data_IF_109600829712
#
_entry.id   IF_109600829712
#
_cell.length_a   1.000
_cell.length_b   1.000
_cell.length_c   1.000
_cell.angle_alpha   90.00
_cell.angle_beta   90.00
_cell.angle_gamma   90.00
#
_symmetry.space_group_name_H-M   'P 1'
#
loop_
_entity.id
_entity.type
_entity.pdbx_description
1 polymer ?
#
# COMPACT_ATOMS: atom_id res chain seq x y z
N UNK A 1 6.94 -6.01 26.27
CA UNK A 1 7.67 -5.28 24.95
C UNK A 1 8.10 -6.19 24.30
N UNK A 2 8.99 -7.03 24.56
CA UNK A 2 9.42 -7.85 23.06
C UNK A 2 8.23 -8.72 22.42
N UNK A 3 6.91 -9.59 22.90
CA UNK A 3 6.15 -10.01 22.34
C UNK A 3 5.36 -8.96 21.68
N UNK A 4 5.30 -7.87 22.06
CA UNK A 4 4.12 -6.96 21.40
C UNK A 4 4.94 -6.61 20.02
N UNK A 5 6.22 -6.33 20.29
CA UNK A 5 6.79 -5.91 19.20
C UNK A 5 6.99 -6.86 17.84
N UNK A 6 7.00 -8.10 18.40
CA UNK A 6 7.25 -9.40 17.46
C UNK A 6 5.76 -9.56 16.85
N UNK A 7 4.68 -9.31 17.26
CA UNK A 7 3.29 -9.19 17.68
C UNK A 7 3.13 -8.48 16.18
N UNK A 8 3.33 -6.86 16.68
CA UNK A 8 3.75 -5.99 15.67
C UNK A 8 4.42 -6.36 14.53
N UNK A 9 4.95 -7.06 13.99
CA UNK A 9 6.11 -7.34 12.49
C UNK A 9 5.11 -8.32 12.32
N UNK A 10 4.55 -9.49 12.67
CA UNK A 10 3.76 -10.76 11.85
C UNK A 10 2.64 -10.02 11.12
N UNK A 11 2.23 -9.03 12.32
CA UNK A 11 0.87 -8.47 11.37
C UNK A 11 1.12 -7.33 10.53
N UNK A 12 2.55 -6.77 10.16
CA UNK A 12 2.70 -6.37 8.75
C UNK A 12 3.07 -7.19 7.99
N UNK A 13 4.11 -8.49 7.95
CA UNK A 13 4.06 -9.46 7.49
C UNK A 13 3.23 -9.71 6.26
N UNK A 14 2.05 -9.96 7.28
CA UNK A 14 0.75 -10.72 6.84
C UNK A 14 0.05 -8.73 6.03
N UNK A 15 0.20 -8.43 6.84
CA UNK A 15 -0.67 -6.96 5.36
C UNK A 15 0.15 -7.23 4.22
N UNK A 16 1.64 -7.26 4.20
CA UNK A 16 2.56 -7.46 2.72
C UNK A 16 1.86 -8.87 2.09
N UNK A 17 1.74 -9.65 2.76
CA UNK A 17 1.47 -11.01 2.02
C UNK A 17 0.09 -10.70 0.92
N UNK A 18 -0.98 -9.87 1.81
CA UNK A 18 -2.13 -9.45 1.17
C UNK A 18 -1.87 -8.44 0.47
N UNK A 19 -1.24 -7.52 0.60
CA UNK A 19 -0.96 -6.46 -0.84
C UNK A 19 -0.66 -6.88 -1.71
N UNK A 20 0.44 -7.93 -1.99
CA UNK A 20 1.19 -8.93 -2.93
C UNK A 20 -0.02 -9.37 -4.05
N UNK A 21 -1.15 -9.76 -3.65
CA UNK A 21 -2.31 -10.18 -4.41
C UNK A 21 -3.14 -8.88 -5.01
N UNK A 22 -3.01 -7.62 -4.46
CA UNK A 22 -4.05 -7.03 -4.85
C UNK A 22 -3.97 -6.39 -6.53
N UNK A 23 -2.27 -6.43 -6.84
CA UNK A 23 -2.03 -5.84 -8.05
C UNK A 23 -2.57 -6.78 -9.17
N UNK A 24 -2.12 -7.95 -8.83
CA UNK A 24 -2.61 -8.96 -9.67
C UNK A 24 -4.25 -9.17 -10.05
N UNK A 25 -4.69 -9.26 -8.68
CA UNK A 25 -6.12 -8.99 -8.91
C UNK A 25 -6.78 -7.97 -9.82
N UNK A 26 -6.10 -6.93 -9.65
CA UNK A 26 -6.88 -5.39 -10.22
C UNK A 26 -6.37 -5.87 -11.56
N UNK A 27 -4.77 -6.23 -12.03
CA UNK A 27 -4.51 -6.44 -13.06
C UNK A 27 -6.08 -7.70 -14.28
N UNK A 28 -5.50 -8.45 -13.53
CA UNK A 28 -6.56 -10.03 -13.78
C UNK A 28 -8.52 -8.84 -14.22
N UNK A 29 -8.79 -8.66 -13.41
CA UNK A 29 -10.00 -8.12 -13.55
C UNK A 29 -10.04 -6.60 -14.51
N UNK A 30 -8.93 -5.52 -14.86
CA UNK A 30 -8.79 -4.91 -16.25
C UNK A 30 -8.79 -5.65 -17.54
N UNK A 31 -8.21 -7.14 -17.38
CA UNK A 31 -7.83 -7.58 -18.78
C UNK A 31 -9.04 -8.37 -19.15
N UNK A 32 -10.02 -8.52 -17.99
CA UNK A 32 -11.79 -9.15 -18.17
C UNK A 32 -12.80 -7.76 -18.43
N UNK A 33 -12.27 -6.44 -18.35
CA UNK A 33 -13.23 -5.43 -19.16
C UNK A 33 -13.79 -4.84 -18.13
N UNK A 34 -13.48 -4.73 -17.42
CA UNK A 34 -13.64 -3.79 -15.99
C UNK A 34 -13.07 -2.44 -16.08
N UNK A 35 -13.85 -1.45 -16.24
CA UNK A 35 -13.27 -0.34 -15.91
C UNK A 35 -12.33 0.07 -14.72
N UNK A 36 -11.54 1.09 -14.81
CA UNK A 36 -10.75 1.79 -13.85
C UNK A 36 -11.58 2.40 -12.42
N UNK A 37 -12.70 3.03 -13.41
CA UNK A 37 -13.73 3.08 -12.10
C UNK A 37 -14.67 2.19 -11.14
N UNK A 38 -15.05 1.47 -11.70
CA UNK A 38 -15.33 0.02 -11.27
C UNK A 38 -14.63 -0.84 -10.23
N UNK A 39 -13.13 -0.94 -10.76
CA UNK A 39 -12.19 -1.63 -9.73
C UNK A 39 -12.14 -0.78 -8.80
N UNK A 40 -11.87 0.53 -8.66
CA UNK A 40 -11.72 1.91 -7.50
C UNK A 40 -12.87 1.72 -6.58
N UNK A 41 -14.55 1.95 -7.14
CA UNK A 41 -15.48 1.80 -6.61
C UNK A 41 -15.77 0.06 -5.69
N UNK A 42 -15.86 -0.69 -6.58
CA UNK A 42 -16.25 -2.09 -5.57
C UNK A 42 -15.16 -2.29 -4.36
N UNK A 43 -13.85 -1.56 -4.85
CA UNK A 43 -12.96 -2.09 -3.60
C UNK A 43 -13.30 -1.18 -2.34
N UNK A 44 -13.75 -0.30 -2.43
CA UNK A 44 -13.97 0.73 -1.85
C UNK A 44 -15.62 0.00 -0.70
N UNK A 45 -16.30 -0.38 -2.17
CA UNK A 45 -17.71 -0.93 -1.71
C UNK A 45 -17.59 -2.29 -0.60
N UNK A 46 -16.78 -3.44 -1.09
CA UNK A 46 -16.46 -4.75 -0.88
C UNK A 46 -15.78 -4.12 0.83
N UNK A 47 -14.77 -3.36 0.76
CA UNK A 47 -13.89 -3.02 1.72
C UNK A 47 -14.90 -2.54 3.06
N UNK A 48 -16.16 -1.42 2.78
CA UNK A 48 -17.24 -1.54 3.45
C UNK A 48 -17.91 -2.38 3.84
N UNK A 49 -18.78 -3.29 3.04
CA UNK A 49 -19.32 -4.44 3.37
C UNK A 49 -18.87 -5.25 4.54
N UNK A 50 -17.39 -5.49 4.09
CA UNK A 50 -16.43 -6.28 4.91
C UNK A 50 -16.64 -5.80 6.20
N UNK A 51 -16.04 -4.47 6.75
CA UNK A 51 -15.58 -4.26 7.89
C UNK A 51 -17.41 -3.84 8.57
N UNK A 52 -18.21 -3.56 8.22
CA UNK A 52 -19.61 -3.20 8.66
C UNK A 52 -19.60 -4.35 10.29
N UNK A 53 -19.58 -6.10 10.33
CA UNK A 53 -19.92 -6.62 10.83
C UNK A 53 -18.72 -6.65 11.70
N UNK A 54 -17.43 -6.08 11.66
CA UNK A 54 -16.29 -6.26 12.60
C UNK A 54 -16.65 -4.95 13.93
N UNK A 55 -17.21 -4.01 13.11
CA UNK A 55 -17.45 -2.84 13.97
C UNK A 55 -18.44 -3.16 15.02
N UNK A 56 -19.77 -4.03 14.63
CA UNK A 56 -20.75 -4.43 15.19
C UNK A 56 -20.40 -5.06 16.66
N UNK A 57 -19.21 -6.30 15.88
CA UNK A 57 -18.49 -7.60 16.68
C UNK A 57 -17.99 -6.37 17.80
N UNK A 58 -17.21 -5.71 17.39
CA UNK A 58 -16.13 -5.18 18.32
C UNK A 58 -17.09 -4.14 18.92
N UNK A 59 -18.41 -4.24 19.32
CA UNK A 59 -19.03 -2.64 20.12
C UNK A 59 -18.60 -1.48 19.39
N UNK A 60 -17.58 -0.95 19.10
CA UNK A 60 -17.00 0.07 18.48
C UNK A 60 -17.68 1.15 17.85
N UNK A 61 -17.64 2.27 18.05
CA UNK A 61 -18.59 3.37 17.55
C UNK A 61 -18.23 3.65 16.05
N UNK A 62 -18.74 3.79 15.57
CA UNK A 62 -18.80 3.95 14.10
C UNK A 62 -18.81 5.50 13.72
N UNK A 63 -19.12 6.31 14.77
CA UNK A 63 -18.88 7.67 14.79
C UNK A 63 -17.71 8.15 15.41
N UNK A 64 -17.12 8.97 14.90
CA UNK A 64 -16.16 9.74 14.84
C UNK A 64 -16.01 11.16 15.16
N UNK A 65 -15.67 12.30 15.94
CA UNK A 65 -14.93 13.37 16.58
C UNK A 65 -15.19 14.49 15.73
N UNK A 66 -15.91 15.05 15.32
CA UNK A 66 -15.66 16.28 14.14
C UNK A 66 -14.36 16.73 13.79
N UNK A 67 -12.97 16.99 14.85
CA UNK A 67 -11.60 16.57 14.07
C UNK A 67 -11.04 16.02 13.78
N UNK A 68 -11.79 15.06 13.32
CA UNK A 68 -11.10 13.85 12.65
C UNK A 68 -11.58 13.82 11.58
N UNK A 69 -12.68 14.38 11.01
CA UNK A 69 -13.20 14.03 10.28
C UNK A 69 -12.95 14.57 8.78
N UNK A 70 -12.09 16.21 9.11
CA UNK A 70 -11.74 16.77 7.52
C UNK A 70 -9.81 15.88 7.61
N UNK A 71 -9.36 15.47 8.50
CA UNK A 71 -7.90 14.84 8.12
C UNK A 71 -8.73 13.21 7.43
N UNK A 72 -9.67 12.52 8.07
CA UNK A 72 -9.99 11.46 6.87
C UNK A 72 -10.29 11.38 5.53
N UNK A 73 -11.75 12.70 5.57
CA UNK A 73 -12.14 13.07 4.33
C UNK A 73 -10.45 13.18 2.92
N UNK A 74 -9.76 14.36 3.74
CA UNK A 74 -8.52 14.39 3.07
C UNK A 74 -7.47 13.42 2.27
N UNK A 75 -7.63 12.45 3.55
CA UNK A 75 -6.76 11.01 3.65
C UNK A 75 -7.51 10.08 2.44
N UNK A 76 -8.80 10.03 2.24
CA UNK A 76 -9.15 9.42 1.75
C UNK A 76 -9.33 10.09 0.19
N UNK A 77 -9.75 11.47 -0.42
CA UNK A 77 -9.40 11.77 -1.53
C UNK A 77 -7.72 11.35 -2.16
N UNK A 78 -6.88 11.54 -1.32
CA UNK A 78 -5.49 11.52 -1.61
C UNK A 78 -5.41 10.11 -1.69
N UNK A 79 -6.29 9.18 -0.85
CA UNK A 79 -6.32 7.60 -1.56
C UNK A 79 -6.48 6.98 -2.74
N UNK A 80 -7.57 7.66 -2.91
CA UNK A 80 -8.26 7.52 -4.53
C UNK A 80 -7.30 7.90 -5.95
N UNK A 81 -7.13 9.51 -5.45
CA UNK A 81 -5.93 10.32 -6.09
C UNK A 81 -4.56 9.43 -6.62
N UNK A 82 -3.80 9.08 -5.30
CA UNK A 82 -2.72 8.08 -5.35
C UNK A 82 -2.85 6.75 -6.83
N UNK A 83 -4.07 6.26 -6.54
CA UNK A 83 -4.30 4.79 -7.01
C UNK A 83 -4.58 5.07 -8.67
N UNK A 84 -5.71 6.25 -8.80
CA UNK A 84 -6.11 6.76 -9.89
C UNK A 84 -4.35 7.39 -10.76
N UNK A 85 -3.51 7.57 -9.98
CA UNK A 85 -2.82 7.89 -10.86
C UNK A 85 -1.71 7.29 -10.85
N UNK A 86 -1.30 5.61 -10.22
CA UNK A 86 -0.46 4.59 -10.46
C UNK A 86 -1.35 3.91 -11.44
N UNK A 87 -2.50 3.93 -11.63
CA UNK A 87 -3.39 2.81 -12.79
C UNK A 87 -2.84 3.97 -14.01
N UNK A 88 -2.75 5.09 -14.25
CA UNK A 88 -2.60 6.05 -15.01
C UNK A 88 -0.80 5.87 -15.22
N UNK A 89 -0.29 6.37 -14.63
CA UNK A 89 1.13 5.56 -14.86
C UNK A 89 1.55 4.59 -15.51
N UNK A 90 0.68 3.28 -15.19
CA UNK A 90 1.37 2.16 -16.01
C UNK A 90 0.57 2.04 -17.01
N UNK A 91 0.01 2.91 -17.97
CA UNK A 91 -0.61 3.00 -19.22
C UNK A 91 1.01 3.61 -20.27
N UNK A 92 1.38 3.89 -19.52
CA UNK A 92 2.97 4.89 -20.14
C UNK A 92 4.70 3.87 -19.49
N UNK A 93 4.13 3.29 -18.28
CA UNK A 93 5.47 2.55 -18.08
C UNK A 93 5.32 1.23 -17.36
N UNK A 94 6.30 0.33 -17.57
CA UNK A 94 6.20 -1.05 -16.97
C UNK A 94 5.62 -0.69 -15.37
N UNK A 95 4.41 -1.77 -15.28
CA UNK A 95 4.02 -1.74 -13.84
C UNK A 95 4.80 -2.11 -12.79
N UNK A 96 5.62 -2.55 -12.69
CA UNK A 96 6.68 -3.31 -11.87
C UNK A 96 7.86 -2.00 -11.55
N UNK A 97 8.14 -1.34 -13.00
CA UNK A 97 8.98 0.04 -12.42
C UNK A 97 7.89 1.30 -11.90
N UNK A 98 7.01 1.12 -12.38
CA UNK A 98 5.84 2.34 -11.36
C UNK A 98 5.61 2.04 -9.92
N UNK A 99 5.39 0.47 -9.64
CA UNK A 99 5.23 0.39 -8.42
C UNK A 99 6.22 0.61 -7.64
N UNK A 100 7.63 0.02 -8.15
CA UNK A 100 9.26 0.52 -7.44
C UNK A 100 9.47 1.86 -7.52
N UNK A 101 9.05 2.65 -8.44
CA UNK A 101 8.84 4.19 -7.47
C UNK A 101 8.38 4.53 -6.42
N UNK A 102 7.28 3.96 -6.61
CA UNK A 102 5.73 4.55 -5.22
C UNK A 102 6.38 3.13 -4.06
N UNK A 103 7.18 2.54 -4.29
CA UNK A 103 7.67 1.62 -2.68
C UNK A 103 8.72 2.58 -2.50
N UNK A 104 9.52 3.83 -3.16
CA UNK A 104 9.88 4.68 -2.23
C UNK A 104 9.61 5.45 -1.35
N UNK A 105 8.36 5.10 -0.89
CA UNK A 105 8.17 6.13 0.11
C UNK A 105 8.02 6.03 1.75
N UNK A 106 8.64 4.99 1.83
CA UNK A 106 9.56 5.27 3.39
C UNK A 106 10.50 5.68 3.44
N UNK A 107 11.44 6.55 2.80
CA UNK A 107 12.07 7.49 2.40
C UNK A 107 11.30 9.03 2.80
N UNK A 108 9.99 9.29 1.68
CA UNK A 108 9.44 10.17 2.87
C UNK A 108 8.86 10.30 3.89
N UNK A 109 8.20 8.56 4.39
CA UNK A 109 8.08 8.93 5.78
C UNK A 109 8.98 9.41 6.46
N UNK A 110 10.42 8.40 6.20
CA UNK A 110 11.69 8.61 7.42
C UNK A 110 11.95 10.32 7.48
N UNK A 111 12.01 11.05 6.18
CA UNK A 111 11.89 12.38 5.76
C UNK A 111 11.09 13.51 7.10
N UNK A 112 9.77 13.07 6.58
CA UNK A 112 8.28 13.60 7.56
C UNK A 112 9.01 13.54 8.76
N UNK A 113 9.05 12.17 9.49
CA UNK A 113 9.06 12.08 10.50
C UNK A 113 10.18 12.36 11.48
N UNK A 114 11.36 12.79 10.69
CA UNK A 114 12.71 13.24 10.78
C UNK A 114 12.66 14.79 10.93
N UNK A 115 12.15 15.78 9.81
CA UNK A 115 11.69 16.82 10.22
C UNK A 115 10.70 17.06 11.39
N UNK A 116 9.53 16.63 11.47
CA UNK A 116 8.65 16.83 12.46
C UNK A 116 9.69 16.64 14.03
N UNK A 117 10.98 16.16 13.85
CA UNK A 117 11.23 15.32 14.98
C UNK A 117 10.26 14.02 16.40
N UNK A 118 9.89 13.31 15.10
CA UNK A 118 9.23 12.39 15.58
C UNK A 118 10.16 11.18 16.12
N UNK A 119 10.90 10.84 14.74
CA UNK A 119 11.80 10.31 14.81
C UNK A 119 13.55 10.79 14.40
N UNK A 120 14.59 9.63 15.00
CA UNK A 120 15.93 10.04 15.31
C UNK A 120 16.50 9.05 14.39
N UNK A 121 16.83 9.28 13.16
CA UNK A 121 17.92 8.26 12.21
C UNK A 121 19.24 8.01 12.36
N UNK A 122 19.75 6.79 12.84
CA UNK A 122 21.62 6.68 12.37
C UNK A 122 21.44 6.83 11.01
N UNK A 123 23.03 7.19 10.82
CA UNK A 123 23.34 6.53 9.38
C UNK A 123 23.17 5.37 8.90
N UNK A 124 22.92 4.85 9.61
CA UNK A 124 22.95 2.78 9.01
C UNK A 124 21.28 2.56 9.00
N UNK A 125 20.34 3.09 9.75
CA UNK A 125 18.75 3.16 9.21
C UNK A 125 18.40 3.91 7.76
N UNK A 126 19.47 5.12 7.90
CA UNK A 126 19.36 5.57 6.56
C UNK A 126 19.83 4.91 4.85
N UNK A 127 21.00 4.50 5.39
CA UNK A 127 21.93 3.56 4.36
C UNK A 127 20.97 2.10 4.33
N UNK A 128 20.24 1.66 5.49
CA UNK A 128 19.64 0.38 5.11
C UNK A 128 18.16 1.07 4.26
N UNK A 129 17.58 1.99 4.52
CA UNK A 129 16.39 2.23 4.09
C UNK A 129 16.48 2.36 2.30
N UNK A 130 17.81 3.36 1.79
CA UNK A 130 18.63 3.30 0.56
C UNK A 130 18.39 2.34 -0.39
N UNK A 131 19.48 1.19 0.51
CA UNK A 131 19.90 0.35 0.07
C UNK A 131 18.30 -0.54 -0.04
N UNK A 132 17.79 -0.91 0.82
CA UNK A 132 15.94 -1.85 -0.24
C UNK A 132 15.61 -0.69 -1.40
N UNK A 133 15.66 0.15 -1.43
CA UNK A 133 14.86 1.40 -2.49
C UNK A 133 16.32 0.72 -4.01
N UNK A 134 17.42 0.63 -3.61
CA UNK A 134 18.38 0.08 -4.56
C UNK A 134 18.55 -0.94 -4.71
N UNK A 135 17.82 -2.24 -3.99
CA UNK A 135 17.25 -3.49 -4.40
C UNK A 135 16.31 -3.64 -4.86
N UNK A 136 15.26 -3.06 -4.87
CA UNK A 136 14.12 -2.81 -5.61
C UNK A 136 14.38 -2.69 -7.46
N UNK A 137 14.88 -1.36 -7.35
CA UNK A 137 15.67 -1.01 -8.62
C UNK A 137 16.26 -2.05 -9.41
N UNK A 138 17.13 -3.04 -8.75
CA UNK A 138 18.11 -4.27 -9.67
C UNK A 138 16.70 -5.00 -9.95
N UNK A 139 16.02 -5.26 -8.83
CA UNK A 139 14.84 -6.52 -9.00
C UNK A 139 14.11 -6.09 -10.23
N UNK A 140 14.23 -4.72 -10.85
CA UNK A 140 13.27 -4.33 -12.00
C UNK A 140 14.31 -4.46 -13.17
N UNK A 141 15.08 -4.61 -12.78
CA UNK A 141 16.57 -3.65 -13.68
C UNK A 141 15.59 -4.36 -15.56
N UNK A 142 15.44 -5.42 -15.29
CA UNK A 142 15.19 -5.12 -16.91
C UNK A 142 14.10 -4.55 -17.72
N UNK A 143 13.13 -3.98 -16.65
CA UNK A 143 12.04 -3.55 -17.14
C UNK A 143 11.67 -1.70 -17.31
N UNK A 144 13.81 -1.40 -16.39
CA UNK A 144 13.70 -0.03 -16.55
C UNK A 144 13.92 0.76 -17.41
N UNK A 145 14.16 0.16 -19.31
CA UNK A 145 14.62 1.00 -20.36
C UNK A 145 13.22 1.49 -20.79
N UNK A 146 12.00 0.71 -20.61
CA UNK A 146 10.99 0.70 -21.53
C UNK A 146 9.84 2.05 -21.62
N UNK A 147 10.28 2.90 -19.82
CA UNK A 147 9.71 3.67 -19.96
C UNK A 147 9.33 5.17 -20.24
N UNK A 148 8.10 5.59 -20.94
CA UNK A 148 8.14 7.47 -20.81
C UNK A 148 8.09 8.02 -19.43
N UNK A 149 9.10 9.44 -20.09
CA UNK A 149 9.18 10.05 -18.77
C UNK A 149 7.83 10.85 -18.37
N UNK A 150 6.41 10.69 -19.11
CA UNK A 150 5.33 11.17 -18.75
C UNK A 150 5.01 10.16 -17.47
N UNK A 151 5.25 9.33 -17.35
CA UNK A 151 4.52 7.94 -16.61
C UNK A 151 5.53 7.92 -15.09
N UNK A 152 6.85 8.38 -15.52
CA UNK A 152 7.92 8.39 -14.43
C UNK A 152 7.21 9.51 -13.22
N UNK A 153 7.14 11.10 -14.00
CA UNK A 153 6.33 11.89 -13.55
C UNK A 153 5.48 11.81 -12.42
N UNK A 154 3.97 10.41 -13.49
CA UNK A 154 3.03 10.64 -12.35
C UNK A 154 3.48 9.86 -11.30
N UNK A 155 4.36 8.68 -11.58
CA UNK A 155 4.77 8.10 -10.52
C UNK A 155 5.29 8.75 -9.22
N UNK A 156 6.11 9.49 -9.41
CA UNK A 156 6.65 10.11 -8.52
C UNK A 156 5.50 11.38 -7.49
N UNK A 157 4.37 11.94 -8.33
CA UNK A 157 3.24 12.04 -8.13
C UNK A 157 2.81 11.19 -7.06
N UNK A 158 2.52 9.81 -7.57
CA UNK A 158 2.06 8.91 -6.90
C UNK A 158 2.89 8.63 -5.30
N UNK A 159 4.09 8.64 -5.53
CA UNK A 159 5.13 8.44 -4.42
C UNK A 159 4.55 9.86 -3.17
N UNK A 160 4.46 10.68 -3.75
CA UNK A 160 4.38 11.85 -2.48
C UNK A 160 3.06 11.62 -2.02
N UNK A 161 1.64 11.22 -2.96
CA UNK A 161 0.56 10.78 -2.63
C UNK A 161 0.46 9.72 -1.67
N UNK A 162 1.44 8.48 -2.12
CA UNK A 162 1.21 7.49 -0.61
C UNK A 162 2.33 7.99 0.41
N UNK A 163 3.07 8.21 0.85
CA UNK A 163 3.77 9.00 2.06
C UNK A 163 2.86 9.65 2.47
N UNK A 164 2.21 10.85 1.42
CA UNK A 164 1.10 11.49 2.30
C UNK A 164 -0.19 10.81 3.24
N UNK A 165 -0.27 9.53 1.99
CA UNK A 165 -1.86 8.70 2.60
C UNK A 165 -1.19 8.26 3.81
N UNK A 166 0.20 7.35 3.75
CA UNK A 166 0.57 6.38 4.57
C UNK A 166 0.93 7.28 6.41
N UNK A 167 1.89 8.46 5.72
CA UNK A 167 1.69 9.18 7.30
C UNK A 167 0.47 9.31 7.31
N UNK A 168 -0.32 10.29 7.16
CA UNK A 168 -1.75 10.74 7.88
C UNK A 168 -2.33 9.44 8.60
N UNK A 169 -2.61 8.83 7.92
CA UNK A 169 -3.59 7.93 7.93
C UNK A 169 -3.13 6.64 9.05
N UNK A 170 -1.62 6.63 9.12
CA UNK A 170 -1.18 5.96 10.65
C UNK A 170 -1.40 6.89 11.89
N UNK A 171 -1.33 7.58 11.44
CA UNK A 171 -1.54 8.92 12.79
C UNK A 171 -2.77 9.02 12.84
N UNK A 172 -3.82 8.95 12.15
CA UNK A 172 -5.42 8.99 12.19
C UNK A 172 -5.63 7.45 12.92
N UNK A 173 -4.64 6.37 13.16
CA UNK A 173 -5.42 4.57 13.07
C UNK A 173 -4.73 4.89 14.65
N UNK A 174 -3.59 5.39 15.30
CA UNK A 174 -3.37 5.56 16.49
C UNK A 174 -4.89 6.45 17.59
N UNK A 175 -5.26 7.04 16.92
CA UNK A 175 -6.23 7.84 17.57
C UNK A 175 -7.48 7.21 17.19
N UNK A 176 -8.35 6.53 16.40
CA UNK A 176 -9.77 6.49 16.15
C UNK A 176 -9.51 4.42 15.79
N UNK A 177 -8.21 4.26 15.61
CA UNK A 177 -8.33 2.18 15.84
C UNK A 177 -8.20 2.00 14.00
N UNK A 178 -7.60 1.11 13.60
CA UNK A 178 -7.04 0.59 12.03
C UNK A 178 -8.40 0.24 11.56
N UNK A 179 -9.63 -0.66 11.84
CA UNK A 179 -11.00 -0.50 11.80
C UNK A 179 -11.96 0.60 11.37
N UNK A 180 -12.26 1.03 12.16
CA UNK A 180 -12.96 2.20 11.90
C UNK A 180 -12.48 3.64 11.01
N UNK A 181 -11.17 3.75 10.91
CA UNK A 181 -10.03 4.51 10.13
C UNK A 181 -10.86 3.74 9.00
N UNK A 182 -10.32 2.55 8.55
CA UNK A 182 -10.22 1.91 7.04
C UNK A 182 -12.26 1.91 7.08
N UNK A 183 -12.70 1.73 7.58
CA UNK A 183 -14.06 1.57 7.30
C UNK A 183 -14.49 3.63 6.88
N UNK A 184 -13.69 4.26 7.31
CA UNK A 184 -14.35 5.86 7.20
C UNK A 184 -13.79 6.19 5.60
N UNK A 185 -12.23 5.91 5.66
CA UNK A 185 -11.77 5.98 4.67
C UNK A 185 -12.10 5.25 2.79
N UNK A 186 -12.93 4.16 3.11
CA UNK A 186 -13.59 3.92 1.98
C UNK A 186 -14.65 4.27 1.92
N UNK A 187 -15.69 4.95 2.84
CA UNK A 187 -16.90 5.62 3.01
C UNK A 187 -16.83 6.42 2.21
N UNK A 188 -15.50 7.61 2.49
CA UNK A 188 -15.33 8.94 2.06
C UNK A 188 -14.86 8.75 0.89
N UNK A 189 -14.09 8.06 0.75
CA UNK A 189 -13.92 7.76 -0.95
C UNK A 189 -14.49 7.24 -1.89
N UNK A 190 -15.90 5.82 -1.36
CA UNK A 190 -16.71 5.76 -2.36
C UNK A 190 -18.02 7.73 -2.46
N UNK A 191 -18.40 8.48 -1.77
CA UNK A 191 -18.24 9.54 -1.71
C UNK A 191 -17.50 10.53 -2.82
N UNK A 192 -16.66 10.63 -2.82
CA UNK A 192 -15.98 11.07 -3.73
C UNK A 192 -15.93 10.47 -5.00
N UNK A 193 -15.99 8.94 -5.47
CA UNK A 193 -15.93 8.39 -6.38
C UNK A 193 -17.08 8.61 -7.29
N UNK A 194 -18.49 8.82 -6.25
CA UNK A 194 -19.73 8.82 -6.77
C UNK A 194 -20.05 10.70 -7.16
N UNK A 195 -19.25 11.39 -6.54
CA UNK A 195 -19.66 12.73 -6.81
C UNK A 195 -18.38 13.25 -8.18
N UNK A 196 -17.24 12.12 -8.49
CA UNK A 196 -16.62 12.18 -9.59
C UNK A 196 -17.11 11.56 -10.51
N UNK A 197 -18.13 10.44 -10.46
CA UNK A 197 -19.05 10.01 -11.32
C UNK A 197 -19.89 11.17 -12.01
N UNK A 198 -20.76 11.92 -11.02
CA UNK A 198 -21.67 12.78 -11.46
C UNK A 198 -21.16 13.47 -12.37
N UNK A 199 -19.79 14.30 -12.07
CA UNK A 199 -19.19 15.64 -13.00
C UNK A 199 -18.31 15.55 -13.93
N UNK A 200 -18.15 14.03 -14.17
CA UNK A 200 -16.92 13.45 -15.33
C UNK A 200 -17.50 12.72 -16.38
N UNK A 201 -18.92 11.84 -15.72
CA UNK A 201 -19.33 10.46 -16.85
C UNK A 201 -18.13 9.24 -17.01
N UNK A 202 -17.54 8.95 -15.96
CA UNK A 202 -16.69 7.61 -15.62
C UNK A 202 -17.44 6.22 -16.74
N UNK A 203 -16.53 5.81 -17.40
CA UNK A 203 -17.52 4.67 -18.28
C UNK A 203 -17.74 3.68 -17.03
N UNK A 204 -18.54 3.06 -16.85
CA UNK A 204 -18.91 1.73 -16.24
C UNK A 204 -19.00 0.59 -16.66
N UNK A 205 -18.01 -0.14 -16.70
CA UNK A 205 -17.65 -1.81 -17.32
C UNK A 205 -17.77 -2.74 -16.06
N UNK A 206 -18.31 -3.63 -15.81
CA UNK A 206 -18.19 -4.60 -15.09
C UNK A 206 -17.65 -5.85 -16.14
N UNK A 207 -16.72 -6.72 -15.19
CA UNK A 207 -16.01 -7.20 -15.93
C UNK A 207 -16.91 -8.84 -16.89
N UNK A 208 -16.53 -8.92 -18.23
CA UNK A 208 -17.49 -9.78 -19.00
C UNK A 208 -17.68 -11.30 -18.20
N UNK A 209 -16.51 -11.83 -17.50
CA UNK A 209 -16.84 -13.11 -17.03
C UNK A 209 -16.60 -13.22 -15.64
N UNK A 210 -16.68 -14.80 -14.83
CA UNK A 210 -16.77 -15.01 -13.78
C UNK A 210 -15.39 -15.16 -13.20
N UNK A 211 -14.49 -15.14 -13.87
CA UNK A 211 -12.81 -14.94 -13.47
C UNK A 211 -12.63 -13.29 -13.46
N UNK A 212 -12.64 -12.43 -14.01
CA UNK A 212 -12.87 -10.98 -13.71
C UNK A 212 -13.76 -10.66 -12.47
N UNK A 213 -14.97 -11.21 -12.61
CA UNK A 213 -15.56 -10.79 -11.00
C UNK A 213 -15.56 -11.54 -9.82
N UNK A 214 -14.65 -12.61 -9.81
CA UNK A 214 -13.73 -12.88 -8.71
C UNK A 214 -12.57 -12.72 -8.19
N UNK A 215 -11.81 -11.66 -9.43
CA UNK A 215 -10.39 -11.28 -8.90
C UNK A 215 -11.45 -9.54 -8.94
N UNK A 216 -11.97 -9.14 -8.71
CA UNK A 216 -12.79 -7.89 -8.41
C UNK A 216 -12.91 -7.82 -6.91
N UNK A 217 -13.46 -9.00 -6.76
CA UNK A 217 -13.63 -9.28 -5.24
C UNK A 217 -12.68 -9.71 -4.61
N UNK A 218 -11.93 -10.51 -4.73
CA UNK A 218 -10.44 -10.38 -4.26
C UNK A 218 -9.21 -9.40 -3.99
N UNK A 219 -9.54 -8.36 -4.92
CA UNK A 219 -9.45 -7.02 -5.03
C UNK A 219 -9.46 -6.40 -3.60
N UNK A 220 -10.70 -6.40 -3.85
CA UNK A 220 -11.57 -5.47 -2.64
C UNK A 220 -11.17 -6.24 -1.52
N UNK A 221 -11.16 -7.63 -1.04
CA UNK A 221 -11.01 -8.21 -0.15
C UNK A 221 -9.62 -7.88 0.39
N UNK A 222 -8.14 -8.36 -0.20
CA UNK A 222 -7.27 -8.17 0.06
C UNK A 222 -6.58 -6.80 0.12
N UNK A 223 -7.23 -5.56 -0.83
CA UNK A 223 -6.78 -4.44 0.03
C UNK A 223 -7.61 -3.82 1.26
N UNK A 224 -8.64 -4.16 1.97
CA UNK A 224 -9.60 -4.02 2.81
C UNK A 224 -8.17 -4.86 4.08
N UNK A 225 -8.20 -5.96 4.08
CA UNK A 225 -7.33 -6.81 4.93
C UNK A 225 -6.08 -6.06 4.81
N UNK A 226 -5.27 -6.05 3.96
CA UNK A 226 -3.99 -5.07 3.60
C UNK A 226 -3.73 -4.03 4.88
N UNK A 227 -4.56 -2.96 4.72
CA UNK A 227 -4.49 -2.02 4.92
C UNK A 227 -4.89 -1.92 6.43
N UNK A 228 -6.10 -2.89 6.65
CA UNK A 228 -6.65 -2.98 8.18
C UNK A 228 -5.39 -3.16 8.99
N UNK A 229 -4.59 -4.48 8.38
CA UNK A 229 -3.55 -5.10 9.33
C UNK A 229 -2.07 -3.92 8.71
N UNK A 230 -1.73 -3.64 8.15
CA UNK A 230 -0.91 -2.14 7.83
C UNK A 230 -1.05 -1.30 9.24
N UNK A 231 -2.16 -0.42 9.19
CA UNK A 231 -2.11 0.18 10.28
C UNK A 231 -2.34 0.13 11.68
N UNK A 232 -3.39 -1.65 11.77
CA UNK A 232 -3.37 -2.19 13.06
C UNK A 232 -2.12 -2.61 13.27
N UNK A 233 -0.71 -2.45 12.66
CA UNK A 233 0.80 -2.62 13.03
C UNK A 233 1.29 -1.72 13.18
N UNK A 234 1.07 -0.79 12.45
CA UNK A 234 1.65 0.84 12.92
C UNK A 234 1.95 1.30 14.32
N UNK A 235 0.54 1.01 14.82
CA UNK A 235 0.35 0.99 16.00
C UNK A 235 0.82 0.53 17.35
N UNK A 236 1.79 -0.78 16.80
CA UNK A 236 2.81 -1.59 17.66
C UNK A 236 4.34 -0.59 17.75
N UNK A 237 4.40 -1.04 16.25
CA UNK A 237 5.96 -0.65 15.67
C UNK A 237 6.46 0.71 15.42
N UNK A 238 5.27 1.43 15.14
CA UNK A 238 5.34 2.88 14.43
C UNK A 238 5.68 3.25 13.05
N UNK A 239 5.42 3.78 12.66
CA UNK A 239 4.41 4.11 10.72
C UNK A 239 5.99 3.90 10.23
N UNK A 240 7.09 4.64 10.57
CA UNK A 240 8.15 4.16 9.85
C UNK A 240 8.59 2.84 9.64
N UNK A 241 8.83 1.78 10.64
CA UNK A 241 8.85 0.99 10.58
C UNK A 241 8.01 -0.34 10.23
N UNK A 242 6.67 -0.38 9.47
CA UNK A 242 6.08 -0.73 8.96
C UNK A 242 6.15 0.13 7.67
N UNK A 243 6.43 0.91 7.66
CA UNK A 243 6.35 1.43 6.09
C UNK A 243 7.96 0.48 5.26
N UNK A 244 9.08 0.31 5.94
CA UNK A 244 9.90 -0.14 5.66
C UNK A 244 10.17 -1.93 5.35
N UNK A 245 9.10 -2.55 6.64
CA UNK A 245 8.89 -3.91 6.49
C UNK A 245 7.39 -4.55 5.49
N UNK A 246 6.78 -3.15 5.24
CA UNK A 246 5.77 -3.35 3.77
C UNK A 246 6.28 -3.32 2.14
N UNK A 247 7.93 -3.08 2.89
CA UNK A 247 8.46 -3.22 0.82
C UNK A 247 8.99 -5.00 1.05
N UNK A 248 8.72 -5.66 1.89
CA UNK A 248 8.92 -7.24 1.18
C UNK A 248 7.25 -7.54 0.63
N UNK A 249 6.34 -6.72 0.28
CA UNK A 249 5.25 -7.21 -0.73
C UNK A 249 5.78 -7.18 -2.15
N UNK A 250 6.52 -6.52 -2.68
CA UNK A 250 7.09 -7.40 -4.07
C UNK A 250 7.96 -8.73 -3.81
N UNK A 251 8.37 -8.58 -2.87
CA UNK A 251 8.96 -10.07 -2.74
C UNK A 251 7.74 -11.26 -2.42
N UNK A 252 6.85 -10.73 -1.67
CA UNK A 252 5.79 -12.02 -1.69
C UNK A 252 5.27 -11.62 -2.83
N UNK A 253 4.72 -10.51 -3.52
CA UNK A 253 4.53 -11.15 -4.96
C UNK A 253 5.43 -11.75 -5.96
N UNK A 254 6.44 -11.61 -5.99
CA UNK A 254 7.37 -12.75 -6.97
C UNK A 254 7.44 -14.02 -6.50
N UNK A 255 7.54 -14.07 -5.05
CA UNK A 255 7.53 -15.82 -5.07
C UNK A 255 6.28 -16.50 -4.80
N UNK A 256 5.14 -15.59 -4.74
CA UNK A 256 3.65 -16.13 -5.43
C UNK A 256 3.94 -16.27 -7.02
N UNK A 257 4.50 -15.75 -7.62
CA UNK A 257 4.32 -15.53 -9.59
C UNK A 257 5.39 -16.90 -9.68
N UNK A 258 6.48 -16.72 -9.05
CA UNK A 258 7.88 -18.17 -9.08
C UNK A 258 6.68 -19.31 -8.42
N UNK A 259 5.82 -19.73 -7.26
CA UNK A 259 4.72 -21.08 -7.48
C UNK A 259 3.74 -20.74 -8.10
N UNK A 260 3.18 -20.18 -8.36
CA UNK A 260 1.74 -20.27 -9.38
C UNK A 260 1.88 -20.03 -11.14
N UNK A 261 2.82 -18.97 -11.00
CA UNK A 261 3.05 -18.83 -12.72
C UNK A 261 4.45 -19.33 -13.76
N UNK A 262 4.62 -20.17 -12.70
CA UNK A 262 6.59 -20.83 -12.99
C UNK A 262 7.20 -19.68 -14.29
N UNK A 263 7.30 -18.18 -13.19
CA UNK A 263 8.26 -17.15 -13.39
C UNK A 263 9.89 -17.23 -12.28
N UNK A 264 10.33 -17.50 -12.95
CA UNK A 264 11.82 -17.40 -12.40
C UNK A 264 12.58 -16.21 -12.44
N UNK A 265 13.28 -15.68 -11.47
CA UNK A 265 13.95 -14.29 -11.40
C UNK A 265 15.60 -14.97 -12.59
N UNK A 266 15.53 -13.95 -12.75
CA UNK A 266 17.13 -14.33 -13.40
C UNK A 266 17.83 -13.57 -12.30
N UNK A 267 19.75 -13.89 -12.95
CA UNK A 267 20.52 -14.08 -11.45
C UNK A 267 20.75 -12.02 -10.87
N UNK A 268 20.14 -11.57 -11.80
CA UNK A 268 20.17 -9.78 -11.52
C UNK A 268 18.85 -9.58 -10.49
N UNK A 269 18.11 -9.89 -10.41
CA UNK A 269 16.23 -10.15 -10.53
C UNK A 269 17.27 -10.92 -8.86
N UNK A 270 17.39 -12.05 -8.64
CA UNK A 270 17.92 -12.78 -7.67
C UNK A 270 18.80 -12.02 -7.37
N UNK A 271 19.64 -10.80 -7.97
CA UNK A 271 20.43 -10.10 -6.50
C UNK A 271 19.94 -9.08 -5.87
N UNK A 272 18.81 -8.33 -6.42
CA UNK A 272 17.69 -7.30 -6.18
C UNK A 272 16.84 -8.16 -4.80
N UNK A 273 16.72 -9.11 -5.41
CA UNK A 273 15.80 -10.06 -4.11
C UNK A 273 16.42 -10.26 -2.87
N UNK A 274 18.00 -10.52 -2.94
CA UNK A 274 18.63 -10.88 -1.88
C UNK A 274 19.00 -9.69 -1.42
N UNK A 275 19.26 -8.32 -1.91
CA UNK A 275 19.90 -7.01 -1.26
C UNK A 275 18.34 -6.78 -0.55
N UNK A 276 17.18 -6.88 -0.89
CA UNK A 276 16.07 -5.88 0.01
C UNK A 276 15.74 -6.96 1.30
N UNK A 277 16.37 -7.81 0.91
CA UNK A 277 15.95 -9.03 2.27
C UNK A 277 16.82 -8.90 3.18
N UNK A 278 18.16 -8.24 2.96
CA UNK A 278 19.61 -8.38 3.98
C UNK A 278 19.21 -6.78 4.28
N UNK A 279 18.60 -5.39 3.55
CA UNK A 279 18.47 -4.49 4.22
C UNK A 279 17.63 -4.44 4.97
N UNK A 280 16.60 -4.91 4.82
CA UNK A 280 15.45 -5.30 5.80
C UNK A 280 15.61 -5.47 7.33
N UNK A 281 16.79 -6.99 7.36
CA UNK A 281 17.22 -7.20 8.12
C UNK A 281 17.96 -6.14 9.01
N UNK A 282 18.92 -5.44 8.17
CA UNK A 282 19.78 -4.97 9.47
C UNK A 282 18.92 -3.47 9.40
N UNK A 283 17.80 -2.88 8.60
CA UNK A 283 16.90 -1.87 9.47
C UNK A 283 16.48 -2.37 10.82
N UNK A 284 15.93 -3.81 10.84
CA UNK A 284 15.58 -4.13 11.98
C UNK A 284 15.93 -4.52 13.14
N UNK A 285 17.37 -5.06 12.85
CA UNK A 285 18.72 -4.74 14.13
C UNK A 285 18.35 -3.88 14.25
N UNK A 286 19.08 -2.65 13.20
CA UNK A 286 19.40 -1.52 14.13
C UNK A 286 18.39 -0.88 15.12
N UNK A 287 17.08 -1.03 14.99
CA UNK A 287 16.04 -0.68 15.67
C UNK A 287 15.69 -1.42 16.99
N UNK A 288 16.37 -2.56 17.01
CA UNK A 288 16.25 -3.33 18.02
C UNK A 288 17.57 -2.92 19.28
N UNK A 289 18.22 -2.42 18.67
CA UNK A 289 19.72 -2.52 19.59
C UNK A 289 19.49 -0.91 20.04
N UNK A 290 18.50 0.16 19.52
CA UNK A 290 18.29 1.47 20.06
C UNK A 290 17.13 1.72 21.49
N UNK A 291 16.80 0.11 21.60
CA UNK A 291 16.15 0.34 23.17
C UNK A 291 17.03 0.46 24.04
N UNK A 292 16.44 1.51 25.00
CA UNK A 292 17.44 1.77 26.43
C UNK A 292 16.98 0.37 26.97
#
# INVERSE_FOLDING_TARGET
MKEKNTFGILIVLSSSLCFAIVPSSAKISLDFGSSLFILLFSRCLIGLVLLLPFLFFQKESVYIKKNYVLPVVFSSIVSVSLIAAVYHAIEYINIALGMTIVYAFPIGIALITSIRGEEKYSLREWLSILTVIFGLFILVYDEMFTGSLYGIVICIISLILMTTFVYTSSKLADSLGSIVLNFHLNLWSLIFLFISYVLFSFTLKIPDNSIGLTSLFFNGLFYILSYTLFFWGSRFIGVTRTSVLSLTDPIFATVIAMIFLNQFLSIIESLGFIVVLVSIYFFERSKITKKP
#
